data_IF_030596514114
#
_entry.id   IF_030596514114
#
_cell.length_a   1.000
_cell.length_b   1.000
_cell.length_c   1.000
_cell.angle_alpha   90.00
_cell.angle_beta   90.00
_cell.angle_gamma   90.00
#
_symmetry.space_group_name_H-M   'P 1'
#
loop_
_entity.id
_entity.type
_entity.pdbx_description
1 polymer ?
#
# COMPACT_ATOMS: atom_id res chain seq x y z
N UNK A 1 -4.40 -21.45 21.71
CA UNK A 1 -2.93 -20.93 21.61
C UNK A 1 -2.14 -21.20 20.63
N UNK A 2 -2.19 -20.83 19.57
CA UNK A 2 -1.58 -21.24 18.14
C UNK A 2 0.15 -20.57 18.27
N UNK A 3 0.49 -20.14 19.35
CA UNK A 3 2.28 -19.85 19.58
C UNK A 3 2.26 -20.93 19.58
N UNK A 4 1.91 -22.27 20.07
CA UNK A 4 2.95 -23.22 20.65
C UNK A 4 3.04 -24.43 19.47
N UNK A 5 4.96 -24.41 19.24
CA UNK A 5 5.44 -25.64 18.74
C UNK A 5 4.93 -26.50 17.61
N UNK A 6 4.04 -26.31 17.09
CA UNK A 6 3.35 -27.28 16.45
C UNK A 6 3.20 -26.29 14.72
N UNK A 7 3.71 -27.08 13.66
CA UNK A 7 3.75 -26.86 12.24
C UNK A 7 2.14 -26.92 12.05
N UNK A 8 1.60 -25.41 12.03
CA UNK A 8 0.11 -25.51 11.39
C UNK A 8 0.28 -26.09 10.43
N UNK A 9 -0.63 -27.13 9.88
CA UNK A 9 -0.85 -27.40 8.78
C UNK A 9 -1.86 -26.85 7.92
N UNK A 10 -1.46 -26.78 6.68
CA UNK A 10 -2.71 -26.28 5.43
C UNK A 10 -4.28 -26.50 6.06
N UNK A 11 -4.09 -27.67 6.19
CA UNK A 11 -5.69 -28.53 6.32
C UNK A 11 -6.12 -27.81 7.74
N UNK A 12 -5.26 -27.20 8.58
CA UNK A 12 -5.38 -26.86 9.79
C UNK A 12 -6.45 -25.56 9.80
N UNK A 13 -5.95 -24.30 8.60
CA UNK A 13 -6.54 -23.35 7.99
C UNK A 13 -7.92 -23.36 7.38
N UNK A 14 -7.68 -24.57 6.61
CA UNK A 14 -8.76 -24.96 5.27
C UNK A 14 -9.02 -26.01 5.14
N UNK A 15 -10.19 -26.61 5.91
CA UNK A 15 -10.85 -28.01 5.49
C UNK A 15 -11.11 -28.82 4.33
N UNK A 16 -10.54 -29.40 3.91
CA UNK A 16 -11.30 -29.95 3.06
C UNK A 16 -12.66 -30.87 2.66
N UNK A 17 -13.53 -30.44 2.17
CA UNK A 17 -14.65 -31.27 1.87
C UNK A 17 -14.73 -31.84 0.47
N UNK A 18 -15.67 -32.86 0.08
CA UNK A 18 -16.16 -33.08 -1.35
C UNK A 18 -16.12 -32.14 -2.43
N UNK A 19 -17.00 -31.03 -1.77
CA UNK A 19 -17.09 -30.17 -2.67
C UNK A 19 -16.11 -29.17 -2.82
N UNK A 20 -14.82 -29.17 -2.17
CA UNK A 20 -13.79 -28.25 -1.95
C UNK A 20 -12.36 -29.18 -1.97
N UNK A 21 -11.54 -29.76 -2.71
CA UNK A 21 -10.85 -31.04 -2.75
C UNK A 21 -9.34 -30.24 -2.74
N UNK A 22 -9.63 -28.68 -3.26
CA UNK A 22 -8.34 -28.08 -3.47
C UNK A 22 -7.69 -28.99 -4.59
N UNK A 23 -7.80 -29.64 -5.17
CA UNK A 23 -7.53 -30.42 -6.58
C UNK A 23 -6.98 -29.37 -7.37
N UNK A 24 -5.49 -29.41 -8.13
CA UNK A 24 -5.64 -28.25 -9.46
C UNK A 24 -5.04 -27.53 -8.48
N UNK A 25 -5.20 -26.96 -7.36
CA UNK A 25 -4.69 -25.53 -6.66
C UNK A 25 -3.27 -25.61 -6.52
N UNK A 26 -2.97 -24.09 -7.13
CA UNK A 26 -1.26 -23.99 -6.65
C UNK A 26 -0.61 -22.71 -6.00
N UNK A 27 0.39 -22.54 -5.70
CA UNK A 27 0.78 -20.79 -5.53
C UNK A 27 2.02 -21.11 -5.67
N UNK A 28 3.16 -19.81 -6.51
CA UNK A 28 4.35 -20.09 -5.85
C UNK A 28 4.71 -18.96 -4.53
N UNK A 29 5.47 -19.35 -4.40
CA UNK A 29 6.63 -18.45 -3.68
C UNK A 29 7.82 -17.91 -3.99
N UNK A 30 8.17 -16.22 -3.76
CA UNK A 30 9.04 -15.41 -4.26
C UNK A 30 9.46 -15.35 -3.30
N UNK A 31 10.85 -15.16 -2.74
CA UNK A 31 11.83 -15.47 -1.32
C UNK A 31 13.12 -14.61 -1.70
N UNK A 32 13.45 -13.45 -1.14
CA UNK A 32 14.88 -13.32 -1.21
C UNK A 32 15.68 -13.73 -0.45
N UNK A 33 16.69 -14.23 -0.79
CA UNK A 33 17.55 -15.32 0.23
C UNK A 33 18.45 -14.36 0.26
N UNK A 34 19.07 -13.20 1.57
CA UNK A 34 20.30 -13.15 2.25
C UNK A 34 21.01 -14.55 1.86
N UNK A 35 22.20 -14.31 2.54
CA UNK A 35 23.32 -15.79 2.73
C UNK A 35 22.59 -16.53 3.49
N UNK A 36 22.16 -18.42 2.74
CA UNK A 36 21.99 -19.54 3.38
C UNK A 36 23.29 -19.89 3.88
N UNK A 37 22.70 -20.87 4.42
CA UNK A 37 24.04 -21.52 5.28
C UNK A 37 23.96 -22.79 4.98
N UNK A 38 24.72 -23.82 4.91
CA UNK A 38 24.76 -25.45 4.42
C UNK A 38 23.57 -26.05 4.49
N UNK A 39 22.64 -25.90 5.37
CA UNK A 39 21.27 -26.17 5.79
C UNK A 39 20.21 -25.47 4.93
N UNK A 40 20.44 -24.73 4.40
CA UNK A 40 19.54 -24.03 3.75
C UNK A 40 18.47 -22.51 4.27
N UNK A 41 19.38 -22.22 5.59
CA UNK A 41 18.62 -21.54 6.76
C UNK A 41 19.44 -20.33 6.22
N UNK A 42 18.06 -19.07 6.47
CA UNK A 42 18.80 -17.75 5.89
C UNK A 42 19.50 -17.04 7.16
N UNK A 43 20.50 -17.20 7.19
CA UNK A 43 21.58 -16.20 8.25
C UNK A 43 21.53 -14.87 8.51
N UNK A 44 21.24 -14.08 6.99
CA UNK A 44 21.23 -12.89 6.95
C UNK A 44 20.33 -11.90 6.09
N UNK A 45 19.82 -11.16 6.69
CA UNK A 45 18.94 -10.41 5.27
C UNK A 45 19.33 -9.24 5.15
N UNK A 46 19.37 -9.36 3.63
CA UNK A 46 20.41 -8.07 2.43
C UNK A 46 19.64 -7.38 2.53
N UNK A 47 19.30 -6.20 2.81
CA UNK A 47 18.04 -5.30 2.37
C UNK A 47 18.63 -4.87 1.01
N UNK A 48 18.11 -5.11 -0.16
CA UNK A 48 17.55 -4.89 -1.39
C UNK A 48 18.63 -6.11 -2.29
N UNK A 49 18.26 -7.59 -2.19
CA UNK A 49 18.60 -8.28 -3.17
C UNK A 49 19.27 -7.77 -4.31
N UNK A 50 20.38 -8.25 -5.09
CA UNK A 50 19.65 -8.30 -7.09
C UNK A 50 19.12 -8.82 -7.53
N UNK A 51 18.78 -8.76 -8.88
CA UNK A 51 18.10 -9.63 -9.07
C UNK A 51 17.75 -10.83 -9.29
N UNK A 52 19.00 -11.27 -9.20
CA UNK A 52 19.13 -12.96 -9.28
C UNK A 52 19.39 -13.54 -8.01
N UNK A 53 18.56 -12.94 -6.64
CA UNK A 53 18.82 -13.89 -5.42
C UNK A 53 17.62 -13.61 -4.85
N UNK A 54 16.16 -13.85 -6.31
CA UNK A 54 14.85 -14.54 -6.14
C UNK A 54 15.10 -15.82 -6.42
N UNK A 55 14.53 -16.47 -5.09
CA UNK A 55 14.22 -17.65 -5.15
C UNK A 55 12.91 -17.97 -5.33
N UNK A 56 12.32 -18.82 -6.43
CA UNK A 56 11.11 -19.35 -6.65
C UNK A 56 10.79 -20.98 -6.22
N UNK A 57 10.01 -21.29 -5.63
CA UNK A 57 9.17 -22.27 -5.27
C UNK A 57 7.75 -22.31 -5.68
N UNK A 58 7.25 -23.62 -6.00
CA UNK A 58 6.26 -23.81 -6.65
C UNK A 58 5.67 -24.50 -5.99
N UNK A 59 4.48 -24.53 -5.85
CA UNK A 59 3.35 -25.62 -4.75
C UNK A 59 2.39 -25.74 -5.22
N UNK A 60 2.05 -27.02 -5.70
CA UNK A 60 0.84 -27.69 -6.53
C UNK A 60 0.24 -28.61 -5.71
N UNK A 61 -1.09 -28.93 -5.59
CA UNK A 61 -1.57 -30.54 -5.12
C UNK A 61 -2.00 -31.13 -6.16
N UNK A 62 -1.46 -32.68 -5.95
CA UNK A 62 -1.88 -33.39 -6.59
C UNK A 62 -2.68 -34.36 -6.21
N UNK A 63 -1.99 -34.90 -4.68
CA UNK A 63 -3.28 -35.95 -4.12
C UNK A 63 -3.69 -35.35 -2.79
N UNK A 64 -1.73 -34.81 -2.13
CA UNK A 64 -1.88 -34.27 -0.65
C UNK A 64 -1.33 -32.57 -0.85
N UNK A 65 -2.06 -31.77 -0.27
CA UNK A 65 -1.38 -30.64 0.02
C UNK A 65 -0.41 -30.73 0.76
N UNK A 66 1.29 -31.02 0.05
CA UNK A 66 2.48 -31.43 1.20
C UNK A 66 3.79 -30.67 0.90
N UNK A 67 3.50 -29.45 1.32
CA UNK A 67 4.43 -28.61 0.96
C UNK A 67 5.53 -28.88 1.55
N UNK A 68 7.33 -28.90 0.85
CA UNK A 68 8.17 -29.69 0.87
C UNK A 68 8.95 -28.70 2.16
N UNK A 69 8.03 -28.56 3.50
CA UNK A 69 8.44 -27.66 4.72
C UNK A 69 10.07 -27.18 4.81
N UNK A 70 10.54 -28.49 4.51
CA UNK A 70 12.44 -28.44 4.85
C UNK A 70 12.97 -27.81 3.61
N UNK A 71 12.30 -27.64 2.76
CA UNK A 71 13.20 -26.75 1.58
C UNK A 71 12.48 -24.92 1.83
N UNK A 72 11.96 -24.13 2.97
CA UNK A 72 11.54 -23.26 3.06
C UNK A 72 12.32 -22.13 3.61
N UNK A 73 12.63 -20.94 3.58
CA UNK A 73 13.76 -20.06 4.49
C UNK A 73 12.83 -20.19 5.89
N UNK A 74 13.60 -20.57 6.93
CA UNK A 74 12.94 -20.74 8.68
C UNK A 74 12.73 -19.09 8.53
N UNK A 75 11.41 -18.53 8.71
CA UNK A 75 10.60 -17.24 8.92
C UNK A 75 10.09 -17.47 10.31
N UNK A 76 10.20 -16.72 11.39
CA UNK A 76 8.80 -16.69 12.31
C UNK A 76 7.94 -16.18 12.00
N UNK A 77 6.67 -16.46 12.06
CA UNK A 77 5.34 -15.89 11.77
C UNK A 77 4.45 -16.30 13.16
N UNK A 78 3.44 -15.23 12.96
CA UNK A 78 2.45 -15.32 14.28
C UNK A 78 1.03 -15.05 13.40
N UNK A 79 0.13 -15.45 13.91
CA UNK A 79 -0.80 -15.46 13.12
C UNK A 79 -2.25 -15.44 14.37
N UNK A 80 -2.60 -13.62 13.98
CA UNK A 80 -3.68 -13.53 14.83
C UNK A 80 -5.31 -13.22 14.22
N UNK A 81 -6.31 -14.75 14.27
CA UNK A 81 -7.06 -15.03 14.09
C UNK A 81 -8.42 -14.59 14.72
N UNK A 82 -9.80 -14.47 14.31
CA UNK A 82 -11.20 -13.61 14.94
C UNK A 82 -11.02 -15.11 16.34
N UNK A 83 -10.54 -16.11 16.54
CA UNK A 83 -10.83 -17.11 17.51
C UNK A 83 -10.05 -16.44 18.71
N UNK A 84 -9.07 -15.36 18.63
CA UNK A 84 -8.77 -14.58 20.09
C UNK A 84 -9.12 -13.96 20.25
N UNK A 85 -10.54 -13.39 19.90
CA UNK A 85 -11.36 -12.37 20.37
C UNK A 85 -12.82 -12.54 21.23
N UNK A 86 -12.91 -13.68 21.31
CA UNK A 86 -13.59 -14.39 22.48
C UNK A 86 -13.35 -13.75 24.30
N UNK A 87 -13.99 -12.78 24.88
CA UNK A 87 -14.16 -12.45 26.07
C UNK A 87 -13.72 -13.69 26.85
N UNK A 88 -12.61 -13.42 28.16
CA UNK A 88 -12.50 -14.85 28.70
C UNK A 88 -13.39 -15.04 29.75
N UNK A 89 -14.56 -14.21 29.49
CA UNK A 89 -16.02 -14.54 30.12
C UNK A 89 -16.30 -15.39 29.93
N UNK A 90 -17.02 -15.56 28.46
CA UNK A 90 -17.35 -16.50 27.52
C UNK A 90 -16.63 -18.01 27.95
N UNK A 91 -15.35 -17.91 28.12
CA UNK A 91 -14.74 -19.16 28.92
C UNK A 91 -15.19 -19.58 30.37
N UNK A 92 -15.74 -20.60 30.60
CA UNK A 92 -16.60 -20.62 31.57
C UNK A 92 -15.68 -21.53 32.31
N UNK A 93 -14.73 -22.16 32.02
CA UNK A 93 -13.67 -22.72 32.59
C UNK A 93 -12.46 -21.84 33.36
N UNK A 94 -12.58 -20.09 32.84
CA UNK A 94 -11.74 -19.30 32.88
C UNK A 94 -11.78 -18.59 34.10
N UNK A 95 -13.35 -18.56 34.31
CA UNK A 95 -13.92 -17.27 35.46
C UNK A 95 -14.41 -17.86 36.48
N UNK A 96 -14.39 -19.28 36.47
CA UNK A 96 -14.85 -19.06 37.87
C UNK A 96 -13.82 -19.42 39.41
N UNK A 97 -12.49 -19.06 38.99
CA UNK A 97 -11.20 -18.77 40.15
C UNK A 97 -10.65 -17.79 40.20
N UNK A 98 -11.02 -16.62 41.00
CA UNK A 98 -10.23 -15.84 41.44
C UNK A 98 -8.85 -15.56 42.07
N UNK A 99 -8.24 -16.50 42.18
CA UNK A 99 -6.56 -16.88 43.15
C UNK A 99 -5.82 -16.80 42.01
N UNK A 100 -5.10 -15.97 42.24
CA UNK A 100 -3.91 -15.67 41.21
C UNK A 100 -2.84 -15.32 41.78
N UNK A 101 -1.62 -15.26 41.01
CA UNK A 101 -0.66 -14.61 41.27
C UNK A 101 0.19 -13.96 40.18
N UNK A 102 0.22 -12.30 40.45
CA UNK A 102 0.83 -11.31 39.59
C UNK A 102 2.55 -11.44 39.59
N UNK A 103 2.92 -11.59 38.29
CA UNK A 103 4.44 -11.09 38.47
C UNK A 103 4.65 -10.15 37.10
N UNK A 104 5.92 -9.33 37.39
CA UNK A 104 6.27 -8.46 36.58
C UNK A 104 6.09 -8.98 34.82
N UNK A 105 5.45 -8.39 34.18
CA UNK A 105 5.81 -8.73 32.74
C UNK A 105 6.96 -8.16 32.23
N UNK A 106 7.68 -9.55 31.50
CA UNK A 106 9.19 -9.63 31.25
C UNK A 106 8.57 -10.22 29.68
N UNK A 107 9.94 -9.72 28.64
CA UNK A 107 11.15 -8.18 29.36
C UNK A 107 9.97 -6.75 29.47
N UNK A 108 10.86 -6.50 30.26
CA UNK A 108 10.24 -5.02 30.62
C UNK A 108 10.55 -4.35 29.47
N UNK A 109 11.38 -3.86 28.84
CA UNK A 109 11.23 -3.08 27.65
C UNK A 109 10.40 -3.39 26.50
N UNK A 110 9.64 -4.70 26.72
CA UNK A 110 8.77 -5.23 25.82
C UNK A 110 7.25 -4.69 26.61
N UNK A 111 7.88 -4.70 27.84
CA UNK A 111 5.80 -4.06 28.57
C UNK A 111 6.06 -2.57 28.21
N UNK A 112 6.88 -1.63 28.32
CA UNK A 112 7.26 -0.52 28.38
C UNK A 112 6.60 0.00 26.77
N UNK A 113 7.14 -0.89 25.60
CA UNK A 113 6.73 -0.73 24.29
C UNK A 113 4.98 -0.80 23.69
N UNK A 114 5.03 -1.97 24.60
CA UNK A 114 2.98 -2.40 24.83
C UNK A 114 2.70 -1.11 25.45
N UNK A 115 2.55 -0.63 26.68
CA UNK A 115 1.99 0.18 27.20
C UNK A 115 1.90 1.97 26.65
N UNK A 116 3.47 2.31 25.82
CA UNK A 116 3.60 3.34 25.10
C UNK A 116 2.32 3.45 23.54
N UNK A 117 2.52 2.06 23.19
CA UNK A 117 1.68 2.15 22.09
C UNK A 117 0.24 2.42 22.40
N UNK A 118 -0.48 1.42 23.43
CA UNK A 118 -1.65 1.40 24.32
C UNK A 118 -2.20 2.79 24.42
N UNK A 119 -1.03 3.48 24.86
CA UNK A 119 -1.60 5.32 25.30
C UNK A 119 -1.41 5.97 24.09
N UNK A 120 -1.24 5.85 23.08
CA UNK A 120 -0.63 6.40 21.95
C UNK A 120 -2.63 5.99 20.82
N UNK A 121 -2.76 4.45 21.02
CA UNK A 121 -3.96 4.47 20.03
C UNK A 121 -5.12 4.44 20.66
N UNK A 122 -5.05 4.21 21.66
CA UNK A 122 -6.44 4.14 23.16
C UNK A 122 -6.69 5.85 23.82
N UNK A 123 -5.61 6.55 23.72
CA UNK A 123 -5.65 7.58 24.28
C UNK A 123 -5.89 7.87 25.37
N UNK A 124 -5.45 6.85 26.60
CA UNK A 124 -6.02 6.83 27.77
C UNK A 124 -4.41 6.64 28.26
N UNK A 125 -3.99 7.10 29.86
CA UNK A 125 -2.58 6.97 30.39
C UNK A 125 -3.11 5.14 31.10
N UNK A 126 -1.83 4.48 30.67
CA UNK A 126 -1.73 2.86 30.73
C UNK A 126 -0.80 3.03 31.84
N UNK A 127 -0.71 3.08 32.86
CA UNK A 127 0.87 2.65 33.58
C UNK A 127 1.46 1.64 34.12
N UNK A 128 0.43 0.46 34.27
CA UNK A 128 1.25 -0.39 34.17
C UNK A 128 0.36 -1.83 33.47
N UNK A 129 1.00 -3.05 33.59
CA UNK A 129 1.29 -3.80 33.05
C UNK A 129 1.72 -5.27 33.63
N UNK A 130 0.96 -6.44 34.04
CA UNK A 130 1.32 -7.33 34.72
C UNK A 130 0.78 -8.76 34.42
N UNK A 131 1.62 -9.91 34.11
CA UNK A 131 1.31 -11.08 33.92
C UNK A 131 0.36 -11.78 35.07
N UNK A 132 -0.85 -12.41 35.22
CA UNK A 132 -1.09 -13.14 36.44
C UNK A 132 -1.41 -14.54 36.08
N UNK A 133 -1.08 -15.48 36.82
CA UNK A 133 -1.15 -16.86 36.59
C UNK A 133 -2.23 -17.50 37.52
N UNK A 134 -2.51 -18.31 36.95
CA UNK A 134 -3.63 -19.17 38.15
C UNK A 134 -2.93 -20.29 38.61
N UNK A 135 -3.53 -20.42 39.94
CA UNK A 135 -3.29 -22.31 40.23
C UNK A 135 -3.34 -23.38 39.41
N UNK A 136 -4.09 -23.46 38.29
CA UNK A 136 -4.41 -24.59 36.81
C UNK A 136 -3.17 -23.81 35.73
N UNK A 137 -2.73 -22.61 36.08
CA UNK A 137 -1.30 -22.21 35.06
C UNK A 137 -1.98 -21.53 33.72
N UNK A 138 -3.47 -21.17 34.05
CA UNK A 138 -4.08 -19.89 33.00
C UNK A 138 -3.27 -18.62 33.11
N UNK A 139 -2.54 -17.98 31.90
CA UNK A 139 -2.33 -16.93 32.03
C UNK A 139 -3.12 -15.86 31.42
N UNK A 140 -2.98 -14.59 32.19
CA UNK A 140 -3.77 -13.77 31.86
C UNK A 140 -3.03 -12.19 31.92
N UNK A 141 -3.50 -10.56 31.29
CA UNK A 141 -3.13 -9.60 31.97
C UNK A 141 -3.57 -9.26 32.54
N UNK A 142 -3.00 -8.18 33.40
CA UNK A 142 -3.75 -7.20 34.76
C UNK A 142 -3.16 -6.17 34.16
N UNK A 143 -3.94 -4.66 34.37
CA UNK A 143 -3.91 -3.55 33.69
C UNK A 143 -4.19 -2.32 34.84
N UNK A 144 -3.41 -1.47 34.53
CA UNK A 144 -3.23 -0.18 35.77
C UNK A 144 -3.54 1.12 34.19
N UNK A 145 -5.29 1.32 34.12
CA UNK A 145 -5.36 2.46 32.98
C UNK A 145 -5.95 3.75 34.01
N UNK A 146 -5.39 5.31 33.90
CA UNK A 146 -6.07 6.18 34.57
C UNK A 146 -6.49 5.57 35.96
N UNK A 147 -5.21 4.93 36.70
CA UNK A 147 -5.45 4.96 37.88
C UNK A 147 -6.16 3.53 38.59
N UNK A 148 -7.02 3.01 37.73
CA UNK A 148 -7.95 2.27 37.82
C UNK A 148 -6.89 0.66 37.34
N UNK A 149 -7.20 -0.45 38.30
CA UNK A 149 -6.51 -1.33 37.74
C UNK A 149 -7.44 -2.51 37.88
N UNK A 150 -7.34 -3.20 36.51
CA UNK A 150 -8.72 -4.58 36.27
C UNK A 150 -7.86 -5.52 35.86
N UNK A 151 -8.73 -6.73 35.19
CA UNK A 151 -8.07 -7.71 34.46
C UNK A 151 -8.50 -8.15 33.14
N UNK A 152 -7.61 -8.54 32.02
CA UNK A 152 -8.34 -8.70 30.88
C UNK A 152 -9.56 -9.23 30.62
N UNK A 153 -9.92 -10.11 31.83
CA UNK A 153 -11.29 -10.64 31.83
C UNK A 153 -12.53 -9.48 32.03
N UNK A 154 -12.40 -8.11 32.42
CA UNK A 154 -13.31 -7.36 32.47
C UNK A 154 -12.66 -5.46 31.57
N UNK A 155 -12.16 -6.04 30.38
CA UNK A 155 -11.37 -5.07 29.52
C UNK A 155 -12.47 -5.21 28.63
N UNK A 156 -12.62 -4.09 27.78
CA UNK A 156 -13.51 -4.09 26.15
C UNK A 156 -12.95 -4.77 25.85
N UNK A 157 -13.88 -5.49 24.79
CA UNK A 157 -13.17 -6.09 23.55
C UNK A 157 -12.04 -5.65 22.64
N UNK A 158 -12.77 -4.54 22.20
CA UNK A 158 -12.11 -2.99 21.35
C UNK A 158 -10.31 -2.89 22.06
N UNK A 159 -10.51 -3.16 23.56
CA UNK A 159 -9.41 -2.84 24.24
C UNK A 159 -8.11 -3.94 23.70
N UNK A 160 -8.92 -4.54 23.97
CA UNK A 160 -8.41 -6.07 23.96
C UNK A 160 -7.77 -6.38 22.68
N UNK A 161 -8.21 -6.36 22.21
CA UNK A 161 -7.96 -6.43 20.34
C UNK A 161 -6.80 -5.74 20.01
N UNK A 162 -6.54 -4.27 20.68
CA UNK A 162 -5.81 -3.55 20.47
C UNK A 162 -4.63 -4.08 21.45
N UNK A 163 -4.40 -4.26 22.23
CA UNK A 163 -3.47 -5.01 23.66
C UNK A 163 -2.87 -6.24 22.83
N UNK A 164 -3.70 -7.67 22.02
CA UNK A 164 -3.44 -8.57 21.27
C UNK A 164 -2.58 -8.20 20.25
N UNK A 165 -3.30 -7.41 19.51
CA UNK A 165 -1.94 -7.28 18.09
C UNK A 165 -0.89 -6.30 18.64
N UNK A 166 -1.18 -5.16 19.09
CA UNK A 166 0.60 -4.67 19.84
C UNK A 166 1.53 -5.60 20.58
N UNK A 167 1.08 -6.20 21.34
CA UNK A 167 1.40 -7.57 21.62
C UNK A 167 2.14 -8.69 21.34
N UNK A 168 1.42 -9.16 19.85
CA UNK A 168 1.85 -9.79 18.92
C UNK A 168 2.86 -8.71 18.19
N UNK A 169 3.02 -7.67 18.12
CA UNK A 169 3.83 -6.85 16.76
C UNK A 169 4.94 -6.24 17.99
N UNK A 170 5.09 -6.64 19.51
CA UNK A 170 6.10 -6.50 20.22
C UNK A 170 6.89 -7.47 20.29
N UNK A 171 6.23 -8.48 20.04
CA UNK A 171 7.35 -10.12 20.19
C UNK A 171 8.34 -10.14 20.17
N UNK A 172 9.13 -10.47 20.57
CA UNK A 172 10.56 -10.34 20.53
C UNK A 172 11.41 -11.23 19.39
N UNK A 173 10.49 -13.10 19.37
CA UNK A 173 10.50 -13.77 18.25
C UNK A 173 10.52 -13.69 17.18
N UNK A 174 9.59 -12.34 16.75
CA UNK A 174 9.35 -11.60 14.93
C UNK A 174 10.97 -10.88 15.11
N UNK A 175 11.69 -10.42 15.34
CA UNK A 175 12.50 -9.53 15.52
C UNK A 175 13.65 -9.99 14.73
N UNK A 176 14.87 -9.72 14.13
CA UNK A 176 14.10 -8.71 12.72
C UNK A 176 14.03 -9.62 11.65
N UNK A 177 12.69 -9.24 11.06
CA UNK A 177 12.44 -9.97 9.76
C UNK A 177 11.51 -10.83 10.00
N UNK A 178 10.19 -11.07 10.99
CA UNK A 178 9.44 -11.82 11.13
C UNK A 178 8.59 -11.57 10.31
N UNK A 179 6.99 -12.28 10.44
CA UNK A 179 5.79 -12.14 10.05
C UNK A 179 4.65 -12.38 10.90
N UNK A 180 3.69 -10.97 10.83
CA UNK A 180 2.81 -11.00 11.61
C UNK A 180 1.65 -11.26 10.57
N UNK A 181 0.68 -11.66 10.86
CA UNK A 181 -0.25 -11.92 9.49
C UNK A 181 -1.71 -11.86 10.86
N UNK A 182 -2.49 -10.56 10.57
CA UNK A 182 -3.64 -10.37 11.72
C UNK A 182 -5.03 -10.77 10.36
N UNK A 183 -5.88 -11.27 10.60
CA UNK A 183 -7.08 -11.48 10.13
C UNK A 183 -8.40 -10.32 10.47
N UNK A 184 -8.90 -9.89 9.99
CA UNK A 184 -9.92 -8.51 10.16
C UNK A 184 -9.40 -8.06 11.12
N UNK A 185 -8.61 -6.74 11.23
CA UNK A 185 -7.29 -5.98 11.73
C UNK A 185 -9.03 -4.89 12.75
N UNK A 186 -9.84 -5.06 11.55
CA UNK A 186 -10.59 -3.73 12.30
C UNK A 186 -11.98 -3.98 13.32
N UNK A 187 -11.69 -5.36 13.35
CA UNK A 187 -13.27 -6.07 14.40
C UNK A 187 -13.40 -5.50 15.62
N UNK A 188 -14.14 -5.25 16.18
CA UNK A 188 -14.54 -4.53 17.78
C UNK A 188 -13.54 -2.95 17.68
N UNK A 189 -12.97 -2.47 16.82
CA UNK A 189 -12.33 -1.32 16.81
C UNK A 189 -13.37 0.01 16.27
N UNK A 190 -13.19 1.05 16.96
CA UNK A 190 -14.14 2.48 16.37
C UNK A 190 -12.72 3.02 15.42
N UNK A 191 -13.59 3.81 14.29
CA UNK A 191 -12.66 4.12 13.55
C UNK A 191 -11.39 4.95 13.55
N UNK A 192 -11.30 5.92 14.47
CA UNK A 192 -10.49 6.55 15.42
C UNK A 192 -9.16 5.99 15.60
N UNK A 193 -10.01 4.49 16.91
CA UNK A 193 -8.99 3.46 17.80
C UNK A 193 -8.20 2.62 16.06
N UNK A 194 -8.94 2.35 15.08
CA UNK A 194 -8.12 1.40 13.81
C UNK A 194 -7.63 2.55 12.89
N UNK A 195 -7.59 3.63 12.94
CA UNK A 195 -6.47 5.04 12.02
C UNK A 195 -5.32 4.53 13.46
N UNK A 196 -5.13 5.03 14.41
CA UNK A 196 -4.26 5.02 15.55
C UNK A 196 -3.23 3.67 15.25
N UNK A 197 -4.24 2.55 15.17
CA UNK A 197 -3.62 1.04 15.43
C UNK A 197 -2.62 1.07 13.80
N UNK A 198 -3.41 1.36 13.08
CA UNK A 198 -2.52 1.02 11.74
C UNK A 198 -1.21 1.81 11.18
N UNK A 199 -1.23 3.49 12.09
CA UNK A 199 -0.09 4.52 11.96
C UNK A 199 0.94 3.47 13.07
N UNK A 200 0.61 3.57 14.51
CA UNK A 200 1.25 2.37 15.13
C UNK A 200 2.23 1.24 14.35
N UNK A 201 1.19 0.47 13.44
CA UNK A 201 2.10 -0.89 13.22
C UNK A 201 3.20 -0.40 12.31
N UNK A 202 2.79 0.49 11.38
CA UNK A 202 3.90 1.12 10.60
C UNK A 202 4.76 1.56 10.60
N UNK A 203 4.87 2.40 12.36
CA UNK A 203 6.02 2.58 12.59
C UNK A 203 6.61 1.41 13.23
N UNK A 204 5.87 0.49 14.09
CA UNK A 204 6.25 -0.83 14.55
C UNK A 204 7.21 -1.53 13.55
N UNK A 205 6.62 -1.51 11.85
CA UNK A 205 6.98 -2.01 11.28
C UNK A 205 8.41 -1.80 10.74
N UNK A 206 8.83 -0.68 10.60
CA UNK A 206 9.96 0.10 9.92
C UNK A 206 10.67 0.25 11.02
N UNK A 207 10.24 0.33 12.47
CA UNK A 207 11.66 0.12 13.47
C UNK A 207 12.38 -1.40 13.74
N UNK A 208 11.13 -1.99 13.94
CA UNK A 208 11.71 -3.61 13.29
C UNK A 208 12.34 -4.47 12.74
N UNK A 209 11.53 -3.90 11.13
CA UNK A 209 11.93 -4.54 10.18
C UNK A 209 10.75 -5.92 9.90
N UNK A 210 9.75 -5.81 10.43
CA UNK A 210 8.83 -7.00 10.82
C UNK A 210 8.03 -6.35 9.65
N UNK A 211 7.29 -7.37 8.51
CA UNK A 211 6.60 -7.54 7.60
C UNK A 211 4.86 -7.90 8.14
N UNK A 212 4.31 -6.80 8.40
CA UNK A 212 2.62 -7.33 8.73
C UNK A 212 1.51 -7.20 7.57
N UNK A 213 0.92 -8.21 7.36
CA UNK A 213 -0.35 -8.81 6.56
C UNK A 213 -1.56 -8.58 7.19
N UNK A 214 -2.50 -8.02 6.68
CA UNK A 214 -3.68 -7.81 7.87
C UNK A 214 -4.98 -7.86 6.74
N UNK A 215 -6.05 -8.19 6.92
CA UNK A 215 -7.30 -7.89 6.36
C UNK A 215 -7.85 -6.92 7.25
N UNK A 216 -8.89 -6.22 6.30
CA UNK A 216 -9.91 -5.46 6.84
C UNK A 216 -11.38 -4.82 6.19
N UNK A 217 -12.47 -4.63 6.31
CA UNK A 217 -13.01 -4.26 5.82
C UNK A 217 -13.56 -2.58 5.43
N UNK A 218 -12.48 -2.09 6.15
CA UNK A 218 -12.82 -0.25 6.64
C UNK A 218 -11.98 0.02 5.55
N UNK A 219 -13.02 1.26 4.69
CA UNK A 219 -12.60 2.25 3.51
C UNK A 219 -11.39 3.20 4.12
N UNK A 220 -11.57 3.28 5.63
CA UNK A 220 -10.49 4.15 5.55
C UNK A 220 -9.18 3.74 5.76
N UNK A 221 -8.75 2.38 5.25
CA UNK A 221 -7.53 2.13 4.99
C UNK A 221 -7.00 2.52 4.01
N UNK A 222 -7.64 3.21 3.07
CA UNK A 222 -7.45 4.17 1.37
C UNK A 222 -6.57 5.13 1.63
N UNK A 223 -6.62 5.88 2.61
CA UNK A 223 -5.89 7.04 3.20
C UNK A 223 -4.63 6.51 3.78
N UNK A 224 -4.10 5.27 3.80
CA UNK A 224 -2.65 4.76 4.14
C UNK A 224 -2.11 4.24 3.06
N UNK A 225 -2.54 4.36 1.94
CA UNK A 225 -2.45 3.84 0.65
C UNK A 225 -0.69 4.32 0.13
N UNK A 226 -0.01 5.17 0.92
CA UNK A 226 0.97 5.44 0.49
C UNK A 226 2.25 5.06 1.45
N UNK A 227 1.88 4.50 2.21
CA UNK A 227 2.97 3.89 3.85
C UNK A 227 2.94 2.36 3.60
N UNK A 228 1.21 1.92 2.78
CA UNK A 228 1.00 0.30 2.78
C UNK A 228 0.71 -0.23 1.26
N UNK A 229 1.10 -1.20 1.14
CA UNK A 229 0.46 -1.92 -0.29
C UNK A 229 -1.36 -2.62 0.08
N UNK A 230 -2.01 -2.05 -0.01
CA UNK A 230 -3.08 -2.23 -0.53
C UNK A 230 -3.23 -3.27 -1.19
N UNK A 231 -4.04 -4.59 -1.37
CA UNK A 231 -4.58 -5.50 -2.33
C UNK A 231 -6.44 -5.47 -1.94
N UNK A 232 -7.18 -5.09 -2.99
CA UNK A 232 -8.21 -5.41 -3.10
C UNK A 232 -8.92 -6.79 -3.69
N UNK A 233 -9.31 -7.46 -2.32
CA UNK A 233 -9.99 -9.05 -3.19
C UNK A 233 -11.90 -9.04 -3.58
N UNK A 234 -11.86 -9.51 -4.68
CA UNK A 234 -13.79 -9.26 -5.45
C UNK A 234 -14.17 -10.75 -5.13
N UNK A 235 -15.17 -11.04 -4.96
CA UNK A 235 -15.85 -12.42 -5.68
C UNK A 235 -16.62 -11.75 -6.65
N UNK A 236 -15.78 -12.03 -7.45
CA UNK A 236 -16.73 -12.35 -9.30
C UNK A 236 -17.99 -12.91 -9.22
N UNK A 237 -18.51 -14.05 -8.46
CA UNK A 237 -19.38 -15.65 -8.33
C UNK A 237 -18.54 -16.47 -9.56
N UNK A 238 -17.89 -16.11 -10.69
CA UNK A 238 -16.94 -16.97 -11.01
C UNK A 238 -15.80 -17.26 -10.57
N UNK A 239 -15.57 -17.00 -9.35
CA UNK A 239 -14.31 -16.91 -8.69
C UNK A 239 -13.76 -15.64 -7.76
N UNK A 240 -12.38 -16.04 -7.34
CA UNK A 240 -12.23 -14.71 -6.71
C UNK A 240 -11.08 -13.89 -7.35
N UNK A 241 -11.04 -12.89 -7.62
CA UNK A 241 -10.15 -11.80 -8.14
C UNK A 241 -9.34 -10.96 -7.25
N UNK A 242 -7.56 -10.88 -7.61
CA UNK A 242 -6.86 -10.00 -6.58
C UNK A 242 -6.58 -9.10 -7.40
N UNK A 243 -6.68 -7.57 -7.04
CA UNK A 243 -6.06 -6.69 -7.62
C UNK A 243 -5.00 -5.10 -6.49
N UNK A 244 -4.29 -5.28 -7.01
CA UNK A 244 -3.43 -4.04 -6.73
C UNK A 244 -3.80 -2.72 -6.20
N UNK A 245 -4.06 -2.42 -5.15
CA UNK A 245 -4.44 -0.76 -5.13
C UNK A 245 -6.06 -1.08 -4.59
N UNK A 246 -6.26 0.14 -4.89
CA UNK A 246 -7.60 0.51 -3.86
C UNK A 246 -8.27 1.46 -5.29
N UNK A 247 -9.30 0.49 -6.12
CA UNK A 247 -10.08 0.93 -7.39
C UNK A 247 -11.40 1.92 -6.80
N UNK A 248 -12.03 2.72 -7.76
CA UNK A 248 -13.26 3.07 -7.40
C UNK A 248 -14.21 1.87 -7.15
N UNK A 249 -13.79 0.78 -8.27
CA UNK A 249 -14.85 -0.10 -7.74
C UNK A 249 -15.20 -1.17 -6.76
N UNK A 250 -13.88 -0.75 -6.25
CA UNK A 250 -13.39 -1.54 -4.79
C UNK A 250 -14.03 -0.97 -3.98
N UNK A 251 -13.88 0.79 -3.84
CA UNK A 251 -14.94 1.52 -2.98
C UNK A 251 -16.74 1.40 -2.87
N UNK A 252 -16.77 0.95 -3.99
CA UNK A 252 -18.26 1.44 -5.04
C UNK A 252 -18.65 0.04 -3.60
N UNK A 253 -18.23 -1.48 -3.59
CA UNK A 253 -18.89 -2.84 -3.17
C UNK A 253 -18.41 -2.37 -1.96
N UNK A 254 -17.83 -1.66 -1.24
CA UNK A 254 -17.61 -1.70 0.43
C UNK A 254 -18.25 -0.20 1.00
N UNK A 255 -18.68 0.29 0.01
CA UNK A 255 -20.02 1.17 0.35
C UNK A 255 -20.84 1.61 0.29
N UNK A 256 -21.67 0.60 -1.01
CA UNK A 256 -22.81 1.25 -1.57
C UNK A 256 -22.83 3.03 -2.17
N UNK A 257 -21.53 3.62 -1.78
CA UNK A 257 -21.66 5.11 -2.24
C UNK A 257 -20.98 5.30 -3.31
N UNK A 258 -21.25 6.06 -4.28
CA UNK A 258 -20.75 6.41 -5.43
C UNK A 258 -19.83 8.15 -4.85
N UNK A 259 -18.41 7.76 -4.27
CA UNK A 259 -17.72 8.78 -4.19
C UNK A 259 -18.04 9.39 -5.76
N UNK A 260 -18.62 10.76 -5.67
CA UNK A 260 -18.30 11.28 -7.03
C UNK A 260 -16.62 11.95 -7.07
N UNK A 261 -15.66 11.33 -7.88
CA UNK A 261 -14.49 11.37 -8.06
C UNK A 261 -14.16 11.95 -9.56
N UNK A 262 -13.16 12.94 -9.74
CA UNK A 262 -12.82 12.89 -10.84
C UNK A 262 -11.69 11.91 -11.57
N UNK A 263 -12.08 11.35 -12.87
CA UNK A 263 -11.38 10.25 -13.26
C UNK A 263 -10.26 10.79 -14.23
N UNK A 264 -8.99 10.72 -13.43
CA UNK A 264 -7.66 11.15 -14.15
C UNK A 264 -7.26 9.66 -15.47
N UNK A 265 -7.33 9.91 -16.65
CA UNK A 265 -6.55 8.87 -17.34
C UNK A 265 -5.02 9.18 -18.26
N UNK A 266 -4.53 8.78 -17.86
CA UNK A 266 -2.77 9.00 -18.23
C UNK A 266 -1.78 7.64 -19.13
N UNK A 267 -1.15 7.83 -19.79
CA UNK A 267 -0.80 6.93 -20.73
C UNK A 267 -0.22 6.10 -20.49
N UNK A 268 1.13 6.34 -19.13
CA UNK A 268 2.10 5.32 -18.47
C UNK A 268 2.13 5.57 -16.94
N UNK A 269 3.16 4.76 -16.20
CA UNK A 269 3.07 4.50 -15.27
C UNK A 269 3.50 5.90 -14.33
N UNK A 270 4.80 6.28 -15.29
CA UNK A 270 5.46 7.50 -15.09
C UNK A 270 4.32 9.21 -15.05
N UNK A 271 3.41 8.94 -16.25
CA UNK A 271 2.39 10.16 -16.10
C UNK A 271 1.79 10.21 -14.78
N UNK A 272 1.19 8.64 -14.68
CA UNK A 272 0.84 8.56 -13.46
C UNK A 272 1.16 9.00 -11.92
N UNK A 273 2.80 9.19 -11.93
CA UNK A 273 3.37 9.27 -10.57
C UNK A 273 3.60 10.70 -10.67
N UNK A 274 3.33 11.63 -11.67
CA UNK A 274 3.57 12.62 -11.61
C UNK A 274 1.98 13.70 -11.55
N UNK A 275 1.00 12.65 -11.99
CA UNK A 275 -0.23 13.12 -11.11
C UNK A 275 -0.72 13.18 -10.19
N UNK A 276 0.25 12.07 -9.28
CA UNK A 276 -0.09 11.70 -7.74
C UNK A 276 0.62 12.79 -7.10
N UNK A 277 2.34 13.04 -7.47
CA UNK A 277 2.95 14.38 -7.06
C UNK A 277 2.02 15.25 -6.75
N UNK A 278 0.85 15.80 -8.37
CA UNK A 278 0.38 16.96 -8.24
C UNK A 278 -0.92 16.85 -7.14
N UNK A 279 -1.45 15.49 -7.23
CA UNK A 279 -2.55 15.58 -6.05
C UNK A 279 -2.07 15.46 -4.25
N UNK A 280 -0.81 15.00 -4.60
CA UNK A 280 -0.25 15.15 -3.18
C UNK A 280 -0.11 17.10 -2.42
N UNK A 281 0.51 17.18 -3.90
CA UNK A 281 0.61 18.81 -3.52
C UNK A 281 -0.43 19.60 -2.80
N UNK A 282 -1.94 19.15 -3.60
CA UNK A 282 -2.83 19.92 -4.00
C UNK A 282 -3.71 19.38 -2.82
N UNK A 283 -3.61 18.56 -2.10
CA UNK A 283 -4.72 17.68 -0.86
C UNK A 283 -5.56 17.52 -1.94
N UNK A 284 -5.62 16.91 -3.31
CA UNK A 284 -6.37 16.38 -3.62
C UNK A 284 -6.61 14.99 -3.80
N UNK A 285 -5.80 13.85 -3.74
CA UNK A 285 -5.79 12.78 -3.70
C UNK A 285 -6.75 11.71 -3.71
N UNK A 286 -7.56 12.27 -2.56
CA UNK A 286 -8.97 11.19 -1.85
C UNK A 286 -10.10 11.56 -2.84
N UNK A 287 -10.18 12.72 -3.97
CA UNK A 287 -11.28 13.30 -4.64
C UNK A 287 -10.50 12.70 -6.57
N UNK A 288 -10.30 12.00 -6.45
CA UNK A 288 -9.54 11.72 -8.09
C UNK A 288 -8.68 10.17 -8.09
N UNK A 289 -9.55 9.83 -9.14
CA UNK A 289 -8.56 8.56 -9.08
C UNK A 289 -8.17 8.53 -10.78
N UNK A 290 -7.09 7.96 -10.55
CA UNK A 290 -5.46 7.74 -11.56
C UNK A 290 -5.74 6.23 -12.28
N UNK A 291 -6.59 6.52 -13.51
CA UNK A 291 -5.95 4.85 -14.36
C UNK A 291 -5.34 5.19 -15.71
N UNK A 292 -4.70 3.99 -16.20
CA UNK A 292 -3.61 3.90 -17.23
C UNK A 292 -4.28 3.90 -18.41
N UNK A 293 -4.82 4.39 -19.61
CA UNK A 293 -5.18 3.88 -21.42
C UNK A 293 -3.63 3.35 -21.73
N UNK A 294 -2.43 3.30 -21.70
CA UNK A 294 -1.74 3.11 -22.19
C UNK A 294 -1.41 3.97 -23.55
N UNK A 295 -1.19 3.69 -25.05
CA UNK A 295 -0.80 4.60 -26.18
C UNK A 295 -2.03 5.38 -26.28
N UNK A 296 -0.65 6.55 -26.49
CA UNK A 296 -2.11 8.01 -26.50
C UNK A 296 -3.14 8.43 -27.71
N UNK A 297 -3.14 7.26 -28.66
CA UNK A 297 -4.78 6.99 -29.50
C UNK A 297 -5.66 6.92 -28.63
N UNK A 298 -5.76 6.02 -27.68
CA UNK A 298 -6.62 5.39 -26.74
C UNK A 298 -7.49 5.98 -25.68
N UNK A 299 -6.73 7.71 -25.84
CA UNK A 299 -7.28 8.73 -25.26
C UNK A 299 -8.68 9.16 -25.81
N UNK A 300 -8.76 9.21 -26.87
CA UNK A 300 -9.97 9.46 -27.76
C UNK A 300 -11.18 8.02 -27.41
N UNK A 301 -10.32 6.75 -27.56
CA UNK A 301 -11.04 5.42 -27.40
C UNK A 301 -12.09 5.60 -26.26
N UNK A 302 -11.47 6.29 -24.99
CA UNK A 302 -12.02 5.96 -23.86
C UNK A 302 -12.85 7.13 -23.59
N UNK A 303 -12.86 8.49 -24.19
CA UNK A 303 -13.66 9.37 -23.67
C UNK A 303 -15.07 9.04 -25.01
N UNK A 304 -14.27 8.47 -25.76
CA UNK A 304 -15.68 8.39 -26.70
C UNK A 304 -16.82 7.14 -26.21
N UNK A 305 -15.81 5.80 -25.95
CA UNK A 305 -16.41 4.97 -25.32
C UNK A 305 -17.23 5.20 -24.24
N UNK A 306 -16.93 6.48 -23.61
CA UNK A 306 -17.42 6.45 -21.77
C UNK A 306 -18.98 7.33 -22.26
N UNK A 307 -18.94 8.39 -23.43
CA UNK A 307 -19.72 9.23 -23.99
C UNK A 307 -20.79 8.76 -24.45
N UNK A 308 -20.30 7.54 -25.35
CA UNK A 308 -21.17 6.62 -25.81
C UNK A 308 -22.20 5.67 -24.97
N UNK A 309 -21.70 5.09 -23.89
CA UNK A 309 -21.96 4.71 -22.99
C UNK A 309 -23.47 5.62 -22.30
N UNK A 310 -23.15 6.75 -22.00
CA UNK A 310 -23.75 7.57 -21.27
C UNK A 310 -23.58 8.21 -20.20
N UNK A 311 -21.97 8.08 -20.00
CA UNK A 311 -20.90 8.26 -18.96
C UNK A 311 -20.90 10.13 -19.13
N UNK A 312 -21.15 11.03 -18.06
CA UNK A 312 -20.59 12.09 -17.99
C UNK A 312 -19.67 12.59 -18.19
N UNK A 313 -18.93 12.79 -19.64
CA UNK A 313 -17.50 13.15 -19.48
C UNK A 313 -16.69 14.49 -18.57
N UNK A 314 -17.75 15.34 -18.24
CA UNK A 314 -17.08 16.29 -17.61
C UNK A 314 -16.28 15.56 -16.35
N UNK A 315 -16.45 15.32 -15.69
CA UNK A 315 -15.37 14.61 -14.38
C UNK A 315 -14.33 13.77 -15.32
N UNK A 316 -14.05 13.62 -16.21
CA UNK A 316 -13.43 12.23 -17.11
C UNK A 316 -11.80 13.34 -17.88
N UNK A 317 -10.90 13.54 -17.64
CA UNK A 317 -9.80 14.12 -17.95
C UNK A 317 -8.87 13.01 -18.87
N UNK A 318 -8.50 12.99 -19.74
CA UNK A 318 -7.39 12.17 -20.21
C UNK A 318 -5.95 13.54 -20.21
N UNK A 319 -4.38 12.82 -19.91
CA UNK A 319 -3.78 13.51 -20.10
C UNK A 319 -2.42 12.59 -20.87
N UNK A 320 -2.09 13.76 -21.97
CA UNK A 320 -1.03 12.80 -22.75
C UNK A 320 0.56 13.32 -21.97
N UNK A 321 1.61 11.97 -22.59
CA UNK A 321 2.96 12.94 -22.05
C UNK A 321 3.25 13.81 -22.65
N UNK A 322 2.87 14.46 -23.97
CA UNK A 322 3.32 15.83 -24.30
C UNK A 322 3.87 15.86 -25.85
N UNK A 323 4.34 14.39 -25.94
CA UNK A 323 5.33 14.02 -27.31
C UNK A 323 4.83 13.66 -28.50
N UNK A 324 3.51 13.31 -28.28
CA UNK A 324 2.41 13.39 -29.69
C UNK A 324 1.31 13.88 -29.53
N UNK A 325 0.61 14.16 -30.35
CA UNK A 325 -0.71 14.70 -30.61
C UNK A 325 -1.23 15.92 -29.90
N UNK A 326 -0.11 16.71 -29.89
CA UNK A 326 -0.15 18.44 -28.99
C UNK A 326 -1.02 19.68 -29.93
N UNK A 327 -1.17 19.06 -31.41
CA UNK A 327 -2.19 19.97 -31.44
C UNK A 327 -3.64 19.67 -31.76
N UNK A 328 -4.47 20.67 -31.83
CA UNK A 328 -5.79 20.89 -32.02
C UNK A 328 -6.32 19.52 -33.32
N UNK A 329 -6.10 20.46 -34.46
CA UNK A 329 -5.93 19.15 -35.63
C UNK A 329 -5.55 18.00 -35.83
N UNK A 330 -4.79 17.66 -34.82
CA UNK A 330 -4.05 16.02 -34.76
C UNK A 330 -4.84 15.27 -33.69
N UNK A 331 -5.81 16.32 -32.31
CA UNK A 331 -6.48 15.41 -31.55
C UNK A 331 -7.60 15.54 -32.26
N UNK A 332 -8.16 16.78 -33.23
CA UNK A 332 -9.26 16.24 -34.10
C UNK A 332 -9.28 15.16 -34.69
N UNK A 333 -8.34 14.61 -35.41
CA UNK A 333 -8.20 13.55 -36.88
C UNK A 333 -8.29 12.12 -35.96
N UNK A 334 -7.76 12.03 -34.45
CA UNK A 334 -7.91 10.52 -34.08
C UNK A 334 -8.96 10.69 -33.42
N UNK A 335 -9.99 11.76 -32.94
CA UNK A 335 -11.29 11.78 -32.31
C UNK A 335 -12.44 11.65 -33.31
N UNK A 336 -12.11 11.82 -34.76
CA UNK A 336 -12.91 11.47 -35.47
C UNK A 336 -12.65 10.06 -36.25
N UNK A 337 -11.66 9.51 -35.75
CA UNK A 337 -11.62 7.87 -36.03
C UNK A 337 -12.82 7.09 -35.24
N UNK A 338 -12.84 7.61 -33.82
CA UNK A 338 -13.66 6.87 -32.89
C UNK A 338 -14.69 7.22 -32.76
N UNK A 339 -15.28 8.66 -33.05
CA UNK A 339 -16.80 9.56 -33.16
C UNK A 339 -17.07 9.83 -34.66
N UNK A 340 -17.34 8.51 -35.40
CA UNK A 340 -17.97 8.60 -36.80
C UNK A 340 -19.17 8.91 -37.15
N UNK A 341 -19.73 9.34 -37.99
CA UNK A 341 -21.24 10.03 -38.31
C UNK A 341 -21.40 11.86 -38.32
N UNK A 342 -22.05 12.31 -39.07
CA UNK A 342 -22.47 14.35 -39.44
C UNK A 342 -22.94 14.67 -37.93
N UNK A 343 -23.47 13.78 -37.53
CA UNK A 343 -24.08 14.33 -36.18
C UNK A 343 -23.51 14.65 -35.07
N UNK A 344 -22.29 13.57 -35.06
CA UNK A 344 -21.68 13.90 -33.99
C UNK A 344 -20.44 15.35 -33.69
N UNK A 345 -20.94 16.41 -34.25
CA UNK A 345 -20.15 17.13 -33.95
C UNK A 345 -19.97 18.49 -32.43
N UNK A 346 -20.72 18.32 -32.19
CA UNK A 346 -20.79 18.22 -30.48
C UNK A 346 -20.38 17.55 -29.32
N UNK A 347 -20.49 16.16 -29.57
CA UNK A 347 -19.61 15.22 -28.81
C UNK A 347 -18.00 14.82 -28.94
N UNK A 348 -17.88 15.29 -30.59
CA UNK A 348 -16.51 15.31 -30.55
C UNK A 348 -15.71 16.78 -29.87
N UNK A 349 -16.60 18.07 -29.87
CA UNK A 349 -15.74 18.83 -29.67
C UNK A 349 -15.69 18.78 -27.78
N UNK A 350 -16.71 17.92 -27.55
CA UNK A 350 -16.55 18.08 -25.98
C UNK A 350 -15.51 17.07 -25.42
N UNK A 351 -15.40 15.31 -26.51
CA UNK A 351 -14.20 14.72 -25.82
C UNK A 351 -13.15 15.93 -26.16
N UNK A 352 -12.44 16.65 -27.30
CA UNK A 352 -11.02 17.03 -27.15
C UNK A 352 -11.33 17.83 -26.34
N UNK A 353 -11.72 18.60 -25.71
CA UNK A 353 -11.64 19.45 -24.42
C UNK A 353 -11.62 18.94 -23.58
N UNK A 354 -11.59 17.60 -23.45
CA UNK A 354 -10.90 16.16 -22.26
C UNK A 354 -9.88 15.68 -22.46
N UNK A 355 -9.23 16.65 -23.05
CA UNK A 355 -7.91 15.43 -23.49
C UNK A 355 -6.87 16.75 -23.21
N UNK A 356 -6.03 16.71 -22.41
CA UNK A 356 -4.41 17.97 -22.24
C UNK A 356 -3.57 16.88 -22.12
N UNK A 357 -2.20 17.43 -21.79
CA UNK A 357 -1.09 17.11 -22.59
C UNK A 357 -0.50 17.74 -21.34
N UNK A 358 0.92 17.50 -20.94
CA UNK A 358 1.62 17.83 -20.12
C UNK A 358 2.68 18.71 -21.07
N UNK A 359 3.41 19.55 -20.49
CA UNK A 359 3.95 21.12 -21.25
C UNK A 359 5.38 20.99 -20.98
N UNK A 360 6.12 20.04 -22.15
CA UNK A 360 7.57 19.67 -22.14
C UNK A 360 8.38 20.53 -22.79
N UNK A 361 9.58 20.92 -22.46
CA UNK A 361 10.25 22.11 -22.34
C UNK A 361 11.09 21.43 -24.04
N UNK A 362 11.18 20.47 -24.08
CA UNK A 362 12.64 19.65 -24.96
C UNK A 362 12.22 18.33 -25.60
N UNK A 363 11.44 18.23 -27.00
CA UNK A 363 11.39 16.74 -27.66
C UNK A 363 12.41 16.20 -28.33
N UNK A 364 13.26 16.67 -28.45
CA UNK A 364 14.61 16.22 -29.73
C UNK A 364 14.73 15.09 -29.03
N UNK A 365 14.58 14.55 -27.76
CA UNK A 365 15.23 13.39 -26.97
C UNK A 365 13.63 11.95 -27.13
N UNK A 366 14.43 10.90 -27.73
CA UNK A 366 13.53 9.83 -27.50
C UNK A 366 13.39 9.48 -26.38
N UNK A 367 12.26 9.52 -25.52
CA UNK A 367 11.84 9.26 -23.94
C UNK A 367 12.06 10.68 -23.62
N UNK A 368 11.10 11.80 -24.09
CA UNK A 368 11.06 13.32 -24.05
C UNK A 368 10.85 13.40 -22.41
N UNK A 369 9.79 13.01 -21.63
CA UNK A 369 9.29 13.20 -20.46
C UNK A 369 10.60 12.92 -19.60
N UNK A 370 11.32 11.85 -19.77
CA UNK A 370 12.15 11.57 -18.46
C UNK A 370 13.73 12.60 -18.98
N UNK A 371 13.95 12.61 -20.14
CA UNK A 371 14.78 13.62 -20.29
C UNK A 371 14.60 14.98 -19.81
N UNK A 372 13.18 15.53 -19.89
CA UNK A 372 13.21 16.90 -19.25
C UNK A 372 12.88 17.07 -17.80
N UNK A 373 12.52 15.78 -17.20
CA UNK A 373 12.33 15.84 -15.62
C UNK A 373 13.96 15.64 -15.78
N UNK A 374 14.96 15.08 -15.82
CA UNK A 374 16.63 14.70 -15.58
C UNK A 374 16.75 16.06 -15.82
N UNK A 375 16.70 16.54 -16.41
CA UNK A 375 16.95 18.20 -16.39
C UNK A 375 16.81 19.28 -15.61
N UNK A 376 15.15 18.88 -15.33
CA UNK A 376 15.04 19.79 -13.94
C UNK A 376 14.98 19.82 -12.87
N UNK A 377 15.76 18.50 -12.63
CA UNK A 377 15.73 18.26 -11.48
C UNK A 377 17.71 18.87 -11.28
N UNK A 378 18.44 18.17 -12.64
CA UNK A 378 19.61 19.12 -12.20
C UNK A 378 19.88 20.10 -12.02
N UNK A 379 18.59 21.12 -12.71
CA UNK A 379 18.76 22.60 -12.60
C UNK A 379 18.68 22.71 -11.41
N UNK A 380 18.22 22.53 -10.08
CA UNK A 380 17.56 22.67 -9.15
C UNK A 380 18.97 23.03 -7.76
N UNK A 381 18.81 24.53 -7.82
CA UNK A 381 19.97 25.36 -7.22
C UNK A 381 19.74 24.24 -5.45
N UNK A 382 21.14 23.72 -5.37
CA UNK A 382 21.18 23.18 -3.71
C UNK A 382 20.75 23.92 -2.67
N UNK A 383 21.15 24.98 -3.15
CA UNK A 383 21.12 26.35 -1.45
C UNK A 383 19.21 25.90 -1.19
N UNK A 384 18.16 25.66 -2.20
CA UNK A 384 16.95 26.13 -1.41
C UNK A 384 16.50 24.52 -1.22
N UNK A 385 17.15 23.90 -1.25
CA UNK A 385 16.67 22.72 -0.83
C UNK A 385 16.85 22.48 0.49
N UNK A 386 15.84 21.97 1.27
CA UNK A 386 15.60 21.88 2.77
C UNK A 386 16.45 21.25 4.03
N UNK A 387 17.59 21.58 4.76
CA UNK A 387 18.40 21.14 5.44
C UNK A 387 18.10 19.37 5.64
N UNK A 388 16.80 18.87 5.40
CA UNK A 388 16.56 17.94 6.07
C UNK A 388 16.61 16.44 4.56
N UNK A 389 16.56 17.36 3.48
CA UNK A 389 16.58 16.60 2.41
C UNK A 389 17.67 17.07 1.56
N UNK A 390 18.74 17.51 2.24
CA UNK A 390 19.46 18.54 1.48
C UNK A 390 20.89 16.95 1.17
N UNK A 391 21.08 15.95 1.76
CA UNK A 391 21.97 14.64 1.63
C UNK A 391 21.40 13.71 0.98
N UNK A 392 20.48 13.63 0.89
CA UNK A 392 19.35 12.82 0.09
C UNK A 392 19.41 13.22 -1.29
N UNK A 393 19.13 14.54 -1.69
CA UNK A 393 19.00 15.03 -2.85
C UNK A 393 20.26 15.07 -3.28
N UNK A 394 21.47 15.77 -2.68
CA UNK A 394 22.87 15.77 -3.56
C UNK A 394 22.93 14.17 -4.03
N UNK A 395 22.96 13.61 -3.02
CA UNK A 395 23.22 11.63 -3.43
C UNK A 395 22.96 11.08 -4.51
N UNK A 396 21.26 11.85 -5.07
CA UNK A 396 20.65 11.34 -6.06
C UNK A 396 21.28 12.33 -7.22
N UNK A 397 21.18 13.57 -7.08
CA UNK A 397 21.73 14.60 -8.51
C UNK A 397 22.93 13.96 -8.58
N UNK A 398 24.14 13.59 -7.79
CA UNK A 398 25.21 13.31 -8.47
C UNK A 398 24.95 11.53 -9.13
N UNK A 399 24.55 10.82 -8.37
CA UNK A 399 23.72 9.36 -9.50
C UNK A 399 23.01 10.20 -11.44
N UNK A 400 22.04 11.19 -11.09
CA UNK A 400 21.96 11.53 -12.06
C UNK A 400 22.30 12.12 -12.88
N UNK A 401 23.58 13.38 -12.85
CA UNK A 401 24.79 13.48 -13.56
C UNK A 401 25.44 12.77 -14.19
N UNK A 402 25.76 11.50 -13.61
CA UNK A 402 26.44 10.13 -14.37
C UNK A 402 25.54 10.15 -15.29
N UNK A 403 24.51 10.09 -15.41
CA UNK A 403 23.89 9.56 -16.37
C UNK A 403 23.82 9.98 -17.62
N UNK A 404 24.54 9.86 -18.52
CA UNK A 404 24.77 10.93 -20.04
C UNK A 404 24.89 10.12 -21.16
N UNK A 405 24.42 10.78 -22.34
CA UNK A 405 24.11 10.22 -23.78
C UNK A 405 23.33 8.38 -24.04
N UNK A 406 22.25 8.67 -23.41
CA UNK A 406 21.49 8.09 -23.63
C UNK A 406 20.93 8.13 -25.21
N UNK A 407 20.59 6.94 -25.66
CA UNK A 407 20.03 6.64 -27.07
C UNK A 407 18.59 7.19 -27.18
N UNK A 408 18.05 6.06 -25.75
CA UNK A 408 16.18 6.39 -25.56
C UNK A 408 16.86 6.79 -23.83
N UNK A 409 15.97 7.53 -23.51
CA UNK A 409 15.67 7.87 -22.28
C UNK A 409 14.82 7.96 -21.37
N UNK A 410 13.98 6.58 -22.10
CA UNK A 410 12.62 6.07 -21.40
C UNK A 410 14.14 4.89 -20.08
N UNK A 411 15.10 5.11 -20.62
CA UNK A 411 15.96 4.05 -19.76
C UNK A 411 16.43 4.68 -18.48
N UNK A 412 15.74 6.03 -18.38
CA UNK A 412 16.37 7.39 -17.44
C UNK A 412 16.49 6.46 -15.81
N UNK A 413 14.98 6.38 -15.40
CA UNK A 413 14.69 6.15 -13.89
C UNK A 413 15.02 4.34 -13.43
N UNK A 414 15.50 3.49 -14.83
CA UNK A 414 15.67 1.93 -14.63
C UNK A 414 16.97 2.51 -14.09
N UNK A 415 18.12 3.22 -14.64
CA UNK A 415 19.23 3.53 -14.36
C UNK A 415 19.99 4.17 -13.39
N UNK A 416 19.05 4.82 -13.09
CA UNK A 416 18.79 5.90 -11.86
C UNK A 416 18.04 4.96 -10.33
N UNK A 417 18.05 4.22 -10.37
CA UNK A 417 16.75 3.27 -9.73
C UNK A 417 18.72 2.30 -9.14
N UNK A 418 18.70 1.54 -10.33
CA UNK A 418 20.00 1.10 -10.01
C UNK A 418 21.14 0.98 -9.20
N UNK A 419 21.39 2.46 -9.65
CA UNK A 419 22.50 3.53 -8.92
C UNK A 419 22.08 3.92 -7.49
N UNK A 420 21.10 4.78 -7.79
CA UNK A 420 20.70 5.12 -6.16
C UNK A 420 20.15 4.22 -5.29
N UNK A 421 19.67 3.06 -5.58
CA UNK A 421 19.00 1.30 -5.08
C UNK A 421 17.83 1.78 -3.99
N UNK A 422 16.64 2.80 -4.76
CA UNK A 422 15.44 3.60 -3.94
C UNK A 422 14.74 3.15 -4.89
N UNK A 423 13.54 2.00 -4.18
CA UNK A 423 12.32 2.09 -5.19
C UNK A 423 11.05 3.28 -5.18
N UNK A 424 10.94 3.74 -6.07
CA UNK A 424 10.12 4.87 -6.38
C UNK A 424 10.91 6.21 -7.03
N UNK A 425 12.18 6.29 -7.33
CA UNK A 425 12.59 7.06 -7.90
C UNK A 425 12.33 8.15 -8.68
N UNK A 426 11.13 7.75 -9.23
CA UNK A 426 10.27 8.59 -9.90
C UNK A 426 9.50 9.53 -9.41
N UNK A 427 8.85 9.12 -8.37
CA UNK A 427 8.15 9.78 -7.74
C UNK A 427 9.22 10.81 -6.76
N UNK A 428 10.42 10.22 -6.09
CA UNK A 428 11.18 11.24 -5.35
C UNK A 428 11.69 12.34 -6.21
N UNK A 429 12.13 12.34 -7.45
CA UNK A 429 12.63 13.19 -8.37
C UNK A 429 11.38 14.15 -8.78
N UNK A 430 10.51 13.42 -9.19
CA UNK A 430 9.14 14.50 -9.23
C UNK A 430 8.31 15.23 -7.94
N UNK A 431 8.98 15.04 -7.01
CA UNK A 431 8.44 15.48 -6.07
C UNK A 431 9.76 16.41 -5.53
N UNK A 432 10.85 16.68 -6.05
CA UNK A 432 12.03 17.98 -5.96
C UNK A 432 11.86 18.67 -6.89
N UNK A 433 11.35 17.69 -7.70
CA UNK A 433 10.85 19.40 -8.82
C UNK A 433 9.67 19.89 -8.67
N UNK A 434 8.49 19.20 -8.25
CA UNK A 434 7.90 19.80 -7.57
C UNK A 434 7.64 20.91 -6.61
N UNK A 435 8.60 20.65 -5.87
CA UNK A 435 8.97 21.71 -4.74
C UNK A 435 9.65 22.97 -4.65
N UNK A 436 11.15 21.99 -5.74
CA UNK A 436 11.94 23.33 -6.24
C UNK A 436 12.17 23.86 -7.47
N UNK A 437 11.55 22.83 -8.72
CA UNK A 437 11.86 23.42 -9.94
C UNK A 437 10.56 24.47 -10.02
N UNK A 438 10.63 25.49 -11.01
CA UNK A 438 9.83 26.57 -11.50
C UNK A 438 9.15 25.77 -13.06
N UNK A 439 9.89 24.85 -13.97
CA UNK A 439 9.28 24.11 -14.63
C UNK A 439 7.90 23.39 -14.37
N UNK A 440 8.20 22.66 -13.01
CA UNK A 440 6.93 22.09 -12.55
C UNK A 440 5.68 22.93 -12.84
N UNK A 441 5.43 24.41 -12.18
CA UNK A 441 3.94 24.99 -13.05
C UNK A 441 3.88 24.89 -14.14
N UNK A 442 4.87 25.44 -14.96
CA UNK A 442 4.09 25.10 -16.80
C UNK A 442 4.33 23.89 -17.17
N UNK A 443 5.10 22.72 -16.51
CA UNK A 443 4.67 20.99 -16.83
C UNK A 443 3.30 20.88 -16.58
N UNK A 444 2.66 21.09 -15.84
CA UNK A 444 0.93 20.65 -15.43
C UNK A 444 0.23 21.98 -15.34
N UNK A 445 0.56 23.02 -15.63
CA UNK A 445 -0.39 24.34 -15.52
C UNK A 445 -1.88 23.83 -16.07
N UNK A 446 -2.10 22.93 -16.87
CA UNK A 446 -3.29 23.53 -18.02
C UNK A 446 -4.21 21.42 -17.05
N UNK A 447 -3.32 21.09 -16.60
CA UNK A 447 -3.63 19.67 -16.04
C UNK A 447 -4.18 19.94 -14.89
N UNK A 448 -3.62 20.78 -13.72
CA UNK A 448 -3.85 21.54 -12.85
C UNK A 448 -5.04 22.24 -12.71
N UNK A 449 -5.11 23.48 -13.20
CA UNK A 449 -6.12 24.37 -13.35
C UNK A 449 -7.65 23.43 -13.77
N UNK A 450 -7.87 22.34 -14.46
CA UNK A 450 -8.53 21.35 -14.77
C UNK A 450 -8.88 20.59 -13.71
N UNK A 451 -8.15 20.13 -13.19
CA UNK A 451 -8.20 19.18 -11.70
C UNK A 451 -8.94 19.83 -10.79
N UNK A 452 -8.27 21.37 -10.56
CA UNK A 452 -9.16 21.93 -9.14
C UNK A 452 -10.50 22.54 -9.45
N UNK A 453 -10.37 23.28 -10.94
CA UNK A 453 -11.72 23.68 -11.25
C UNK A 453 -12.82 22.46 -10.73
N UNK A 454 -12.81 21.36 -11.45
CA UNK A 454 -13.27 19.99 -11.13
C UNK A 454 -13.45 19.64 -9.38
N UNK A 455 -12.70 19.70 -9.18
CA UNK A 455 -12.80 19.04 -7.59
C UNK A 455 -13.43 20.15 -6.45
N UNK A 456 -13.41 21.91 -7.41
CA UNK A 456 -14.43 22.29 -6.56
C UNK A 456 -16.23 22.48 -6.91
N UNK A 457 -16.14 21.80 -7.62
CA UNK A 457 -17.48 21.50 -8.42
C UNK A 457 -18.28 20.23 -7.37
N UNK A 458 -17.50 19.48 -7.17
CA UNK A 458 -17.44 18.21 -5.67
C UNK A 458 -18.16 18.91 -4.68
N UNK A 459 -17.67 19.48 -4.23
CA UNK A 459 -18.12 20.25 -3.05
C UNK A 459 -19.57 21.25 -3.11
#
# INVERSE_FOLDING_TARGET
DITSKGNNRFSDFFTPHDDNNWRDSGFTVHFYAGSLNNQGNMISFVPAPAPNDVFTQEYSKVSRWKPVYERRPVKESLYLGLQTLGTLSDDQAASRHAKYVSQNFEPAHIKQKILESMCRVLEADYSDLMTCKTRRGYTFSKFTKNGITYTEHTMGAGEKRVYEVLKAAHDPLLRPNGLLLIDELDVLLHEKAFKKLVDELIAIAEDALLEIVFSTHRESIVQFRREINIVSIFNMGTGISAFPGVSADALRQLTDIQPEMISVFVEDELARTAINVLLEREALTDKVDVELFGAAENSAVVLAGLMLAGTDIKKVVCVLDGDVHRTVPERHKIVNKCLTGTDKKEQRRAVITRIFEFNLTDLTKKGAPEYNHKRWFEAIDPAIVSAEEFAEFTKIRQFSMSINGLADWHEYYDKLNHLARKPNIEHTILSYISKYSPAWNNYISAIRKEIIDRAAELE
#
